data_IF_444960725502
#
_entry.id   IF_444960725502
#
_cell.length_a   1.000
_cell.length_b   1.000
_cell.length_c   1.000
_cell.angle_alpha   90.00
_cell.angle_beta   90.00
_cell.angle_gamma   90.00
#
_symmetry.space_group_name_H-M   'P 1'
#
loop_
_entity.id
_entity.type
_entity.pdbx_description
1 polymer ?
#
# COMPACT_ATOMS: atom_id res chain seq x y z
N UNK A 1 0.85 13.76 -10.84
CA UNK A 1 0.39 15.03 -10.16
C UNK A 1 1.48 15.54 -9.46
N UNK A 2 1.71 16.90 -9.56
CA UNK A 2 2.66 17.81 -8.91
C UNK A 2 2.24 18.80 -8.01
N UNK A 3 2.02 18.97 -7.03
CA UNK A 3 1.70 19.95 -6.30
C UNK A 3 2.63 21.02 -5.33
N UNK A 4 2.39 21.92 -5.28
CA UNK A 4 3.24 23.09 -4.26
C UNK A 4 3.35 23.53 -2.53
N UNK A 5 1.95 22.61 -2.29
CA UNK A 5 2.47 22.19 -1.12
C UNK A 5 1.73 20.89 -0.43
N UNK A 6 2.58 20.18 0.11
CA UNK A 6 2.29 18.46 0.61
C UNK A 6 3.14 18.24 1.86
N UNK A 7 2.53 16.97 2.24
CA UNK A 7 3.14 16.75 3.55
C UNK A 7 4.56 15.71 3.36
N UNK A 8 5.76 16.07 3.94
CA UNK A 8 7.29 15.10 3.51
C UNK A 8 6.96 14.90 4.85
N UNK A 9 7.35 13.46 5.34
CA UNK A 9 7.98 12.67 6.55
C UNK A 9 9.92 12.86 6.48
N UNK A 10 10.40 14.07 7.04
CA UNK A 10 11.85 13.90 6.83
C UNK A 10 12.64 13.44 8.35
N UNK A 11 13.68 12.63 8.25
CA UNK A 11 14.38 12.56 8.93
C UNK A 11 16.05 12.93 8.74
N UNK A 12 16.72 13.41 9.71
CA UNK A 12 18.06 13.32 10.01
C UNK A 12 18.60 12.57 10.59
N UNK A 13 19.83 11.95 10.08
CA UNK A 13 20.63 10.89 11.23
C UNK A 13 22.35 12.25 11.48
N UNK A 14 22.69 11.91 12.68
CA UNK A 14 23.49 12.79 13.11
C UNK A 14 24.66 11.97 13.41
N UNK A 15 26.27 11.53 12.85
CA UNK A 15 26.95 10.32 12.98
C UNK A 15 28.14 11.03 13.21
N UNK A 16 29.31 10.33 14.15
CA UNK A 16 30.45 10.57 14.71
C UNK A 16 31.56 10.12 13.36
N UNK A 17 31.06 9.21 13.00
CA UNK A 17 32.21 9.01 11.38
C UNK A 17 31.62 8.26 10.32
N UNK A 18 31.88 8.42 9.32
CA UNK A 18 31.38 7.49 8.07
C UNK A 18 30.86 6.11 7.98
N UNK A 19 31.38 5.46 8.42
CA UNK A 19 30.97 3.95 9.26
C UNK A 19 29.65 3.75 10.25
N UNK A 20 29.97 4.81 10.99
CA UNK A 20 28.34 4.99 11.64
C UNK A 20 27.03 5.66 10.75
N UNK A 21 27.28 6.44 10.00
CA UNK A 21 26.90 7.49 8.70
C UNK A 21 26.20 6.14 8.02
N UNK A 22 27.23 5.28 7.63
CA UNK A 22 26.54 3.88 6.53
C UNK A 22 25.76 3.48 7.54
N UNK A 23 25.99 3.06 8.47
CA UNK A 23 24.61 2.15 9.71
C UNK A 23 23.52 2.52 9.72
N UNK A 24 23.59 4.37 9.61
CA UNK A 24 22.21 5.10 10.15
C UNK A 24 21.58 4.67 8.68
N UNK A 25 22.09 4.92 7.80
CA UNK A 25 21.59 4.76 6.21
C UNK A 25 21.12 3.39 5.79
N UNK A 26 21.99 2.33 6.24
CA UNK A 26 21.51 1.03 5.77
C UNK A 26 19.67 1.01 6.69
N UNK A 27 19.92 1.34 8.26
CA UNK A 27 18.40 1.37 8.86
C UNK A 27 17.65 2.49 7.81
N UNK A 28 17.82 3.21 7.55
CA UNK A 28 16.42 4.29 6.69
C UNK A 28 16.43 3.49 5.56
N UNK A 29 17.26 2.85 4.65
CA UNK A 29 17.51 2.00 3.00
C UNK A 29 16.44 0.73 3.14
N UNK A 30 16.18 -0.23 4.59
CA UNK A 30 15.60 -1.17 5.05
C UNK A 30 14.24 -0.26 5.53
N UNK A 31 13.98 0.17 6.24
CA UNK A 31 12.59 1.06 6.70
C UNK A 31 11.75 0.93 5.43
N UNK A 32 12.59 1.92 4.69
CA UNK A 32 11.79 2.33 3.46
C UNK A 32 11.25 0.97 2.90
N UNK A 33 12.26 -0.31 2.80
CA UNK A 33 11.52 -1.41 1.68
C UNK A 33 9.93 -1.69 2.19
N UNK A 34 10.61 -1.63 3.62
CA UNK A 34 9.35 -2.64 4.44
C UNK A 34 8.43 -1.30 4.70
N UNK A 35 8.28 0.03 4.25
CA UNK A 35 7.37 0.71 4.56
C UNK A 35 6.42 0.24 3.29
N UNK A 36 7.49 0.51 2.20
CA UNK A 36 6.24 0.60 1.03
C UNK A 36 5.46 -0.98 0.94
N UNK A 37 6.28 -2.00 1.40
CA UNK A 37 5.58 -3.22 0.94
C UNK A 37 4.98 -3.52 2.14
N UNK A 38 4.87 -2.64 3.21
CA UNK A 38 3.66 -2.62 4.06
C UNK A 38 2.42 -2.04 3.68
N UNK A 39 2.45 -0.80 2.61
CA UNK A 39 1.73 -0.24 1.69
C UNK A 39 1.19 -0.98 0.65
N UNK A 40 1.43 -2.48 0.53
CA UNK A 40 1.22 -3.15 -0.43
C UNK A 40 1.63 -2.51 -1.63
N UNK A 41 2.87 -1.95 -1.64
CA UNK A 41 3.73 -1.45 -2.57
C UNK A 41 4.83 -1.74 -3.48
N UNK A 42 5.18 -2.15 -4.08
CA UNK A 42 6.31 -2.58 -5.19
C UNK A 42 7.51 -1.86 -5.35
N UNK A 43 8.01 -1.29 -4.59
CA UNK A 43 9.14 -0.19 -4.33
C UNK A 43 10.63 -0.68 -4.97
N UNK A 44 11.50 -0.23 -5.87
CA UNK A 44 12.73 -1.02 -6.14
C UNK A 44 13.35 0.36 -5.89
N UNK A 45 14.74 0.38 -4.77
CA UNK A 45 15.85 1.01 -4.54
C UNK A 45 16.41 1.08 -5.70
N UNK A 46 16.61 2.12 -6.84
CA UNK A 46 17.62 2.65 -7.56
C UNK A 46 18.75 3.64 -7.53
N UNK A 47 19.89 3.49 -7.82
CA UNK A 47 21.19 4.40 -7.17
C UNK A 47 20.43 5.45 -7.88
N UNK A 48 21.15 6.70 -7.18
CA UNK A 48 20.51 8.46 -8.21
C UNK A 48 21.89 8.81 -7.53
N UNK A 49 22.15 10.08 -8.62
CA UNK A 49 23.01 10.72 -7.92
C UNK A 49 23.38 11.41 -6.78
N UNK A 50 24.41 11.54 -6.45
CA UNK A 50 25.01 11.76 -5.30
C UNK A 50 25.04 13.20 -4.84
N UNK A 51 25.18 13.96 -5.72
CA UNK A 51 25.23 15.28 -6.14
C UNK A 51 26.21 15.86 -5.74
N UNK A 52 26.71 17.12 -5.86
CA UNK A 52 28.29 17.97 -5.04
C UNK A 52 28.47 17.52 -3.96
N UNK A 53 28.36 16.50 -3.23
CA UNK A 53 28.82 15.73 -2.01
C UNK A 53 29.96 14.52 -2.16
N UNK A 54 29.37 13.92 -3.32
CA UNK A 54 29.73 12.53 -3.97
C UNK A 54 29.24 11.46 -2.88
N UNK A 55 29.79 10.30 -3.49
CA UNK A 55 29.82 9.17 -2.77
C UNK A 55 28.54 7.93 -3.61
N UNK A 56 28.51 6.60 -3.11
CA UNK A 56 27.86 5.72 -3.97
C UNK A 56 26.42 5.16 -2.71
N UNK A 57 26.38 6.28 -1.64
CA UNK A 57 25.16 6.10 -0.75
C UNK A 57 23.78 7.21 -1.33
N UNK A 58 23.62 7.32 -2.42
CA UNK A 58 22.60 8.05 -2.96
C UNK A 58 21.57 7.32 -3.56
N UNK A 59 20.22 6.84 -3.05
CA UNK A 59 19.46 6.02 -3.52
C UNK A 59 17.94 6.50 -3.36
N UNK A 60 17.27 6.40 -4.85
CA UNK A 60 15.90 6.46 -5.14
C UNK A 60 14.90 5.44 -4.89
N UNK A 61 13.70 5.44 -4.12
CA UNK A 61 12.68 4.76 -4.09
C UNK A 61 11.65 4.38 -4.95
N UNK A 62 11.68 3.89 -6.25
CA UNK A 62 10.26 4.37 -7.14
C UNK A 62 9.79 3.18 -7.03
N UNK A 63 8.21 3.67 -7.02
CA UNK A 63 7.26 2.40 -6.86
C UNK A 63 6.47 2.34 -8.68
N UNK A 64 6.70 0.93 -8.47
CA UNK A 64 6.50 0.65 -10.01
C UNK A 64 4.41 0.93 -10.23
N UNK A 65 4.18 1.97 -11.15
CA UNK A 65 2.94 2.20 -11.67
C UNK A 65 3.42 2.57 -12.90
N UNK A 66 1.90 2.40 -13.95
CA UNK A 66 1.94 2.07 -15.11
C UNK A 66 1.62 3.63 -15.47
N UNK A 67 1.44 4.71 -14.89
CA UNK A 67 0.88 5.77 -15.13
C UNK A 67 2.64 6.64 -14.24
N UNK A 68 3.16 5.93 -13.97
CA UNK A 68 4.42 6.67 -13.28
C UNK A 68 4.92 7.91 -14.45
N UNK A 69 6.07 9.03 -14.12
CA UNK A 69 6.43 9.85 -14.67
C UNK A 69 7.75 9.03 -15.15
N UNK A 70 8.65 8.42 -14.55
CA UNK A 70 9.80 7.77 -15.09
C UNK A 70 9.96 6.27 -15.93
N UNK A 71 10.90 6.07 -16.58
CA UNK A 71 10.81 5.06 -17.40
C UNK A 71 11.95 4.24 -16.14
N UNK A 72 11.41 3.14 -16.00
CA UNK A 72 12.44 2.41 -14.88
C UNK A 72 12.76 0.94 -15.60
N UNK A 73 13.92 0.37 -15.58
CA UNK A 73 14.84 -0.86 -16.15
C UNK A 73 15.21 -1.56 -15.15
N UNK A 74 14.57 -2.82 -14.63
CA UNK A 74 15.03 -3.49 -13.22
C UNK A 74 15.23 -5.51 -13.70
N UNK A 75 16.15 -6.13 -12.56
CA UNK A 75 15.85 -7.43 -13.07
C UNK A 75 14.47 -7.37 -12.43
N UNK A 76 14.07 -8.48 -13.21
CA UNK A 76 12.64 -9.32 -13.03
C UNK A 76 12.03 -9.65 -11.96
N UNK A 77 13.71 -10.38 -11.15
CA UNK A 77 13.38 -11.10 -10.40
C UNK A 77 13.61 -9.90 -8.84
N UNK A 78 12.94 -8.91 -8.75
CA UNK A 78 12.83 -7.86 -7.57
C UNK A 78 11.14 -7.96 -7.77
N UNK A 79 10.55 -8.17 -8.70
CA UNK A 79 9.03 -8.33 -8.29
C UNK A 79 8.58 -9.52 -7.35
N UNK A 80 9.13 -10.73 -7.19
CA UNK A 80 9.06 -11.89 -6.77
C UNK A 80 9.43 -11.72 -5.16
N UNK A 81 10.33 -10.52 -4.77
CA UNK A 81 10.99 -10.26 -3.39
C UNK A 81 9.96 -9.28 -2.72
N UNK A 82 10.29 -10.05 -1.12
CA UNK A 82 8.77 -10.46 -0.58
C UNK A 82 10.05 -9.36 0.94
N UNK A 83 9.95 -8.08 1.23
CA UNK A 83 10.97 -7.34 2.10
C UNK A 83 10.08 -7.35 3.48
N UNK A 84 8.91 -8.17 3.53
CA UNK A 84 8.55 -8.44 4.82
C UNK A 84 8.78 -9.64 5.69
N UNK A 85 8.78 -10.57 4.51
CA UNK A 85 9.66 -11.85 5.08
C UNK A 85 10.75 -11.75 5.58
N UNK A 86 11.40 -11.10 6.19
CA UNK A 86 13.03 -10.98 6.77
C UNK A 86 12.58 -10.27 7.83
N UNK A 87 13.10 -11.30 9.53
CA UNK A 87 13.42 -10.86 10.79
C UNK A 87 14.61 -9.29 10.19
N UNK A 88 14.40 -8.47 10.51
CA UNK A 88 15.09 -7.08 10.82
C UNK A 88 15.26 -7.22 12.41
N UNK A 89 16.65 -6.89 12.90
CA UNK A 89 17.29 -6.60 13.69
C UNK A 89 18.23 -5.18 13.09
N UNK A 90 17.02 -3.95 13.98
CA UNK A 90 18.36 -2.88 13.70
C UNK A 90 19.26 -2.50 13.99
N UNK A 91 19.63 -2.93 15.27
CA UNK A 91 20.77 -2.80 15.70
C UNK A 91 22.12 -3.70 15.18
N UNK A 92 21.41 -4.66 14.63
CA UNK A 92 22.84 -5.81 14.06
C UNK A 92 23.17 -4.94 12.53
N UNK A 93 24.14 -5.37 11.96
CA UNK A 93 25.37 -5.05 10.57
C UNK A 93 23.89 -5.42 9.68
N UNK A 94 23.43 -4.10 9.22
CA UNK A 94 21.69 -3.70 7.85
C UNK A 94 22.78 -4.17 6.30
N UNK A 95 24.09 -4.29 6.30
CA UNK A 95 24.65 -3.66 4.94
C UNK A 95 24.39 -5.51 4.04
N UNK A 96 24.76 -6.65 4.76
CA UNK A 96 24.50 -7.76 3.84
C UNK A 96 22.85 -7.70 3.63
N UNK A 97 22.38 -7.06 3.84
CA UNK A 97 20.73 -6.59 3.34
C UNK A 97 20.77 -5.68 2.81
N UNK A 98 20.85 -4.74 2.35
CA UNK A 98 21.54 -3.76 1.42
C UNK A 98 22.04 -4.25 0.11
N UNK A 99 22.73 -5.01 0.60
CA UNK A 99 23.74 -5.83 -0.33
C UNK A 99 23.13 -6.92 -1.70
N UNK A 100 22.06 -7.58 -0.79
CA UNK A 100 21.13 -8.33 -1.52
C UNK A 100 20.07 -7.47 -1.93
N UNK A 101 18.90 -6.20 -1.53
CA UNK A 101 18.41 -5.27 -2.04
C UNK A 101 19.05 -4.64 -2.97
N UNK A 102 20.71 -4.71 -3.22
CA UNK A 102 21.30 -3.48 -4.53
C UNK A 102 21.90 -4.78 -5.44
N UNK A 103 21.91 -6.15 -5.11
CA UNK A 103 22.85 -7.09 -6.38
C UNK A 103 22.32 -6.58 -7.26
N UNK A 104 20.56 -7.02 -7.17
CA UNK A 104 19.90 -6.94 -8.55
C UNK A 104 19.90 -5.71 -9.46
N UNK A 105 20.62 -5.74 -11.04
CA UNK A 105 20.65 -3.98 -11.58
C UNK A 105 18.58 -3.91 -11.43
N UNK A 106 19.45 -2.40 -11.25
CA UNK A 106 17.83 -1.27 -10.81
C UNK A 106 18.52 0.19 -11.78
N UNK A 107 18.04 0.68 -12.59
CA UNK A 107 18.33 2.35 -13.10
C UNK A 107 17.03 3.11 -14.19
N UNK A 108 17.03 4.02 -13.60
CA UNK A 108 16.02 4.95 -14.25
C UNK A 108 16.64 5.32 -15.23
N UNK A 109 15.85 5.67 -16.86
CA UNK A 109 16.01 5.93 -18.10
C UNK A 109 17.08 6.80 -18.37
N UNK A 110 17.72 8.08 -17.34
CA UNK A 110 19.02 8.60 -17.77
C UNK A 110 20.16 8.01 -16.90
N UNK A 111 20.16 6.75 -16.20
CA UNK A 111 20.93 5.66 -15.98
C UNK A 111 21.26 4.56 -16.61
N UNK A 112 20.12 4.02 -17.33
CA UNK A 112 20.19 3.17 -17.85
C UNK A 112 20.52 2.80 -19.27
N UNK A 113 22.32 2.23 -19.71
CA UNK A 113 22.80 1.94 -20.99
C UNK A 113 22.61 0.74 -21.54
N UNK A 114 21.73 0.45 -22.52
CA UNK A 114 21.17 -0.78 -23.19
C UNK A 114 22.26 -1.77 -23.24
N UNK A 115 23.79 -0.94 -23.87
CA UNK A 115 24.75 -1.73 -24.19
C UNK A 115 25.59 -2.55 -23.25
N UNK A 116 25.51 -1.65 -22.19
CA UNK A 116 26.28 -2.07 -20.92
C UNK A 116 25.12 -2.86 -19.75
N UNK A 117 24.06 -3.44 -19.63
CA UNK A 117 23.06 -3.68 -19.10
C UNK A 117 23.33 -5.14 -18.99
N UNK A 118 23.51 -5.62 -17.64
CA UNK A 118 24.38 -6.99 -17.46
C UNK A 118 22.76 -7.99 -17.46
N UNK A 119 21.69 -7.50 -17.51
CA UNK A 119 20.72 -8.18 -17.62
C UNK A 119 19.91 -8.73 -18.99
N UNK A 120 20.13 -10.11 -18.96
CA UNK A 120 19.57 -10.43 -20.28
C UNK A 120 18.37 -10.01 -20.70
N UNK A 121 17.87 -10.04 -21.73
CA UNK A 121 16.61 -9.53 -21.95
C UNK A 121 15.17 -9.57 -21.99
N UNK A 122 15.42 -11.00 -21.51
CA UNK A 122 14.47 -12.28 -21.40
C UNK A 122 13.91 -11.78 -19.84
N UNK A 123 14.89 -11.69 -18.78
CA UNK A 123 15.12 -11.39 -17.41
C UNK A 123 14.60 -9.93 -17.39
N UNK A 124 14.75 -9.03 -18.32
CA UNK A 124 14.97 -7.45 -17.96
C UNK A 124 13.32 -6.97 -17.97
N UNK A 125 12.88 -6.26 -16.61
CA UNK A 125 11.87 -6.05 -16.50
C UNK A 125 12.02 -4.04 -16.98
N UNK A 126 10.92 -3.85 -18.29
CA UNK A 126 10.93 -1.80 -18.41
C UNK A 126 9.82 -1.75 -18.09
N UNK A 127 9.33 -0.75 -17.22
CA UNK A 127 8.05 -0.44 -16.98
C UNK A 127 8.00 0.96 -16.61
N UNK A 128 6.87 1.40 -15.93
CA UNK A 128 6.67 3.07 -15.15
C UNK A 128 6.88 2.84 -13.87
N UNK A 129 6.98 4.25 -13.45
CA UNK A 129 7.69 4.30 -12.07
C UNK A 129 6.93 6.09 -11.48
N UNK A 130 6.86 6.11 -10.25
CA UNK A 130 6.53 6.67 -9.71
C UNK A 130 7.67 7.35 -8.43
N UNK A 131 8.71 8.55 -9.11
CA UNK A 131 9.56 8.89 -7.90
C UNK A 131 8.88 9.53 -6.30
N UNK A 132 8.92 8.42 -5.70
CA UNK A 132 9.09 9.08 -4.05
C UNK A 132 10.64 10.27 -3.95
N UNK A 133 10.63 11.28 -4.20
CA UNK A 133 11.85 12.03 -3.70
C UNK A 133 12.76 11.81 -2.18
N UNK A 134 13.73 10.92 -2.26
CA UNK A 134 14.49 10.81 -1.47
C UNK A 134 16.12 11.59 -1.39
N UNK A 135 16.38 12.71 -1.07
CA UNK A 135 17.97 13.17 -0.84
C UNK A 135 18.51 12.95 0.27
N UNK A 136 19.51 12.12 -0.21
CA UNK A 136 20.52 11.47 1.10
C UNK A 136 21.46 12.26 1.58
N UNK A 137 20.79 13.32 2.33
CA UNK A 137 21.22 13.87 3.87
C UNK A 137 20.59 14.01 4.79
N UNK A 138 19.57 13.79 4.46
CA UNK A 138 17.87 13.83 4.91
C UNK A 138 17.26 12.56 4.85
N UNK A 139 16.11 12.07 4.99
CA UNK A 139 15.31 11.13 4.79
C UNK A 139 14.26 11.35 4.59
N UNK A 140 13.56 11.83 3.55
CA UNK A 140 12.17 12.28 3.29
C UNK A 140 11.18 10.99 2.85
N UNK A 141 9.96 11.04 3.57
CA UNK A 141 9.16 10.61 2.41
C UNK A 141 7.57 11.09 2.24
N UNK A 142 7.51 11.28 0.78
CA UNK A 142 6.23 12.16 0.06
C UNK A 142 5.21 11.34 0.88
N UNK A 143 4.63 11.70 1.91
CA UNK A 143 3.41 11.21 2.38
C UNK A 143 2.35 11.35 1.93
N UNK A 144 1.77 12.76 1.04
CA UNK A 144 0.40 12.96 0.14
C UNK A 144 0.59 12.14 -0.92
N UNK A 145 2.18 12.09 -1.70
CA UNK A 145 2.27 11.64 -2.85
C UNK A 145 2.15 10.01 -2.83
N UNK A 146 2.00 9.73 -1.21
CA UNK A 146 1.73 7.94 -1.21
C UNK A 146 0.18 7.31 -1.51
N UNK A 147 -0.50 8.35 -0.85
CA UNK A 147 -2.27 8.28 -1.22
C UNK A 147 -2.90 8.01 -3.31
N UNK A 148 -1.58 9.18 -4.03
CA UNK A 148 -1.47 8.94 -5.38
C UNK A 148 -1.34 7.38 -6.12
N UNK A 149 -0.02 7.59 -5.24
CA UNK A 149 0.59 5.84 -5.57
C UNK A 149 0.19 4.99 -5.62
N UNK A 150 -0.45 4.51 -4.23
CA UNK A 150 -0.98 3.38 -3.94
C UNK A 150 -2.66 3.38 -4.83
N UNK A 151 -3.30 4.42 -5.25
CA UNK A 151 -4.45 4.71 -6.28
C UNK A 151 -4.19 4.15 -7.56
N UNK A 152 -3.02 4.58 -8.11
CA UNK A 152 -2.54 4.52 -9.28
C UNK A 152 -2.05 2.86 -9.18
N UNK A 153 -1.06 2.67 -8.55
CA UNK A 153 -0.83 0.75 -8.28
C UNK A 153 -2.44 -0.01 -8.19
N UNK A 154 -2.89 0.71 -7.24
CA UNK A 154 -4.04 -0.46 -6.96
C UNK A 154 -5.54 0.12 -7.35
N UNK A 155 -6.15 0.18 -8.21
CA UNK A 155 -7.53 0.38 -8.43
C UNK A 155 -7.99 -0.43 -9.82
N UNK A 156 -9.48 -0.25 -10.24
CA UNK A 156 -10.00 -1.11 -11.51
C UNK A 156 -10.92 -0.23 -12.06
N UNK A 157 -11.61 -0.31 -12.87
CA UNK A 157 -13.20 0.49 -13.58
C UNK A 157 -14.06 0.98 -12.69
N UNK A 158 -14.39 0.47 -11.19
CA UNK A 158 -15.08 0.86 -10.44
C UNK A 158 -14.69 1.46 -9.43
N UNK A 159 -13.51 1.88 -9.10
CA UNK A 159 -12.70 3.00 -8.32
C UNK A 159 -11.18 2.28 -7.38
N UNK A 160 -11.16 2.69 -6.84
CA UNK A 160 -9.99 2.69 -5.63
C UNK A 160 -10.12 1.15 -4.75
N UNK A 161 -8.99 0.94 -5.02
CA UNK A 161 -8.85 -1.09 -4.03
C UNK A 161 -7.66 -0.29 -3.23
N UNK A 162 -7.82 -0.09 -2.10
CA UNK A 162 -7.03 -0.25 -0.92
C UNK A 162 -6.57 -1.44 -0.13
N UNK A 163 -5.23 -1.52 0.14
CA UNK A 163 -4.23 -1.92 1.27
C UNK A 163 -4.78 -1.67 1.93
N UNK A 164 -5.03 -2.86 3.44
CA UNK A 164 -5.51 -2.61 4.36
C UNK A 164 -5.30 -1.72 5.76
N UNK A 165 -3.79 -1.61 5.49
CA UNK A 165 -3.25 -0.32 6.44
C UNK A 165 -3.23 0.59 5.83
N UNK A 166 -3.89 0.68 4.74
CA UNK A 166 -3.88 2.35 4.34
C UNK A 166 -5.20 2.84 3.92
N UNK A 167 -6.25 1.90 4.29
CA UNK A 167 -7.36 2.13 4.14
C UNK A 167 -8.37 3.14 4.66
N UNK A 168 -8.87 4.23 4.88
CA UNK A 168 -9.53 4.56 5.52
C UNK A 168 -10.22 4.13 6.55
N UNK A 169 -11.31 3.14 6.40
CA UNK A 169 -11.81 2.37 7.12
C UNK A 169 -11.46 0.38 6.01
N UNK A 170 -11.12 0.08 7.63
CA UNK A 170 -11.60 -1.77 6.85
C UNK A 170 -12.60 -1.75 6.34
N UNK A 171 -14.08 -1.82 6.70
CA UNK A 171 -14.71 -2.62 6.62
C UNK A 171 -15.71 -1.06 5.96
N UNK A 172 -16.68 -1.16 4.77
CA UNK A 172 -17.98 -0.54 4.89
C UNK A 172 -18.95 -1.64 4.87
N UNK A 173 -20.04 -0.67 6.08
CA UNK A 173 -21.52 -1.82 5.88
C UNK A 173 -22.48 -0.72 5.93
N UNK A 174 -23.54 -1.51 4.18
CA UNK A 174 -23.99 -1.38 3.88
C UNK A 174 -25.60 -1.60 3.96
N UNK A 175 -26.70 -0.81 4.83
CA UNK A 175 -28.18 -0.54 4.81
C UNK A 175 -28.78 -1.06 3.87
N UNK A 176 -29.01 -2.13 3.08
CA UNK A 176 -29.84 -2.25 1.74
C UNK A 176 -31.55 -1.13 1.99
N UNK A 177 -31.89 -1.43 3.35
CA UNK A 177 -33.35 -1.17 3.29
C UNK A 177 -32.95 0.19 3.95
N UNK A 178 -32.25 1.10 4.17
CA UNK A 178 -32.33 1.90 5.31
C UNK A 178 -34.15 2.60 6.15
N UNK A 179 -34.15 2.36 6.94
CA UNK A 179 -35.82 2.95 7.82
C UNK A 179 -36.79 1.78 7.73
N UNK A 180 -36.30 0.24 7.30
CA UNK A 180 -36.59 -1.12 7.79
C UNK A 180 -36.29 -1.67 9.51
N UNK A 181 -37.43 -1.34 10.38
CA UNK A 181 -36.56 -1.41 11.54
C UNK A 181 -35.76 -2.18 11.63
N UNK A 182 -36.27 -4.25 11.20
CA UNK A 182 -34.86 -4.83 11.32
C UNK A 182 -33.54 -4.85 10.55
N UNK A 183 -33.56 -4.14 9.71
CA UNK A 183 -32.62 -3.73 8.86
C UNK A 183 -31.54 -2.95 9.59
N UNK A 184 -32.24 -1.86 10.45
CA UNK A 184 -31.70 -0.81 11.25
C UNK A 184 -31.14 -1.95 12.64
N UNK A 185 -31.63 -2.45 12.79
CA UNK A 185 -31.46 -2.88 14.36
C UNK A 185 -30.02 -4.08 14.07
N UNK A 186 -30.10 -4.83 13.12
CA UNK A 186 -29.04 -5.80 12.65
C UNK A 186 -28.14 -5.17 11.78
N UNK A 187 -27.85 -4.28 11.39
CA UNK A 187 -26.77 -3.06 10.99
C UNK A 187 -26.48 -2.44 12.16
N UNK A 188 -27.09 -2.11 12.96
CA UNK A 188 -26.59 -1.33 14.17
C UNK A 188 -25.68 -2.26 15.37
N UNK A 189 -26.20 -3.71 15.17
CA UNK A 189 -25.76 -4.48 16.65
C UNK A 189 -24.16 -5.22 15.31
N UNK A 190 -24.54 -5.29 14.37
CA UNK A 190 -22.82 -5.64 13.86
C UNK A 190 -22.00 -4.69 13.69
N UNK A 191 -22.37 -3.46 13.62
CA UNK A 191 -21.34 -2.26 13.68
C UNK A 191 -21.02 -1.94 15.06
N UNK A 192 -21.57 -1.75 15.92
CA UNK A 192 -21.69 -1.83 17.53
C UNK A 192 -20.61 -2.94 17.79
N UNK A 193 -20.80 -4.22 17.46
CA UNK A 193 -19.75 -5.65 17.67
C UNK A 193 -18.61 -5.40 16.88
N UNK A 194 -17.95 -5.00 15.87
CA UNK A 194 -17.17 -4.68 14.93
C UNK A 194 -16.45 -3.53 15.90
N UNK A 195 -16.74 -2.29 15.58
CA UNK A 195 -16.13 -1.13 16.36
C UNK A 195 -15.78 -1.32 17.68
N UNK A 196 -16.82 -2.16 18.92
CA UNK A 196 -16.38 -2.63 20.12
C UNK A 196 -14.56 -3.57 19.82
N UNK A 197 -14.69 -4.45 18.85
CA UNK A 197 -13.47 -5.81 18.83
C UNK A 197 -12.41 -4.26 18.33
N UNK A 198 -12.52 -2.79 18.06
CA UNK A 198 -11.63 -2.09 17.12
C UNK A 198 -11.86 -2.10 15.84
N UNK A 199 -12.21 -2.52 15.22
CA UNK A 199 -12.33 -2.80 13.84
C UNK A 199 -13.15 -1.52 13.48
N UNK A 200 -12.34 -0.50 12.26
CA UNK A 200 -12.92 0.99 11.93
C UNK A 200 -13.90 0.55 10.82
N UNK A 201 -14.71 0.91 11.06
CA UNK A 201 -16.34 0.88 9.96
C UNK A 201 -16.87 2.06 9.83
N UNK A 202 -17.16 2.32 8.47
CA UNK A 202 -17.75 3.45 7.58
C UNK A 202 -19.70 2.31 7.33
N UNK A 203 -20.09 2.98 8.39
CA UNK A 203 -21.59 2.91 8.73
C UNK A 203 -22.41 3.33 6.88
N UNK A 204 -22.74 3.19 6.13
CA UNK A 204 -23.71 3.39 5.17
C UNK A 204 -25.08 3.78 5.13
N UNK A 205 -25.66 4.30 6.86
CA UNK A 205 -27.24 4.57 6.75
C UNK A 205 -28.04 5.47 6.32
N UNK A 206 -27.72 5.68 5.01
CA UNK A 206 -28.34 7.06 4.38
C UNK A 206 -29.32 6.62 3.60
N UNK A 207 -30.37 6.82 3.56
CA UNK A 207 -32.13 7.04 3.00
C UNK A 207 -31.83 6.92 1.20
N UNK A 208 -30.93 6.10 0.56
CA UNK A 208 -30.83 6.01 -0.70
C UNK A 208 -30.76 4.77 -1.48
N UNK A 209 -30.68 4.59 -2.75
CA UNK A 209 -31.23 3.13 -3.21
C UNK A 209 -30.02 2.78 -3.24
N UNK A 210 -29.73 1.04 -2.95
CA UNK A 210 -28.81 -0.31 -2.85
C UNK A 210 -27.97 -0.10 -4.31
N UNK A 211 -28.35 0.26 -5.51
CA UNK A 211 -27.20 0.36 -6.28
C UNK A 211 -26.04 1.42 -5.79
N UNK A 212 -26.82 2.76 -5.70
CA UNK A 212 -25.90 4.34 -5.51
C UNK A 212 -25.16 3.43 -4.13
N UNK A 213 -25.66 2.93 -3.20
CA UNK A 213 -24.69 2.68 -2.35
C UNK A 213 -23.10 1.63 -2.74
N UNK A 214 -23.57 0.58 -3.09
CA UNK A 214 -23.00 -0.17 -3.81
C UNK A 214 -21.76 0.49 -4.55
N UNK A 215 -22.50 1.39 -5.45
CA UNK A 215 -21.38 2.00 -6.68
C UNK A 215 -20.09 2.81 -5.54
N UNK A 216 -20.87 3.41 -4.83
CA UNK A 216 -20.07 4.48 -3.85
C UNK A 216 -19.64 3.55 -2.86
N UNK A 217 -19.69 2.56 -2.00
CA UNK A 217 -18.81 2.01 -1.85
C UNK A 217 -17.23 1.23 -2.88
N UNK A 218 -18.07 1.05 -3.92
CA UNK A 218 -16.94 0.52 -4.55
C UNK A 218 -15.67 1.35 -5.20
N UNK A 219 -16.28 2.71 -5.32
CA UNK A 219 -15.85 3.63 -5.61
C UNK A 219 -14.52 3.85 -4.69
N UNK A 220 -15.12 4.59 -3.58
CA UNK A 220 -14.11 4.78 -2.03
C UNK A 220 -13.23 3.20 -2.15
N UNK A 221 -13.24 2.28 -2.14
CA UNK A 221 -12.30 0.97 -2.64
C UNK A 221 -12.09 0.37 -0.90
N UNK A 222 -12.93 0.64 0.05
CA UNK A 222 -12.69 0.02 1.14
C UNK A 222 -12.49 -1.22 1.36
N UNK A 223 -11.39 -2.59 1.96
CA UNK A 223 -11.22 -3.50 1.80
C UNK A 223 -12.51 -4.43 1.85
N UNK A 224 -12.98 -4.41 2.96
CA UNK A 224 -14.10 -5.27 2.94
C UNK A 224 -16.05 -4.45 3.14
N UNK A 225 -16.47 -5.26 1.86
CA UNK A 225 -17.91 -4.79 1.60
C UNK A 225 -18.84 -5.56 2.63
N UNK A 226 -19.53 -5.07 3.39
CA UNK A 226 -20.25 -5.79 4.11
C UNK A 226 -22.23 -5.85 3.83
N UNK A 227 -22.78 -6.34 3.29
CA UNK A 227 -24.35 -5.61 2.89
C UNK A 227 -25.42 -6.47 3.75
N UNK A 228 -26.47 -5.66 4.61
CA UNK A 228 -27.49 -6.36 5.51
C UNK A 228 -28.65 -5.95 4.23
N UNK A 229 -29.98 -6.69 4.21
CA UNK A 229 -30.89 -6.26 3.49
C UNK A 229 -32.13 -7.63 4.24
N UNK A 230 -33.61 -6.79 3.71
CA UNK A 230 -34.16 -7.48 4.30
C UNK A 230 -34.71 -9.25 4.25
N UNK A 231 -34.05 -9.90 3.42
CA UNK A 231 -33.40 -11.34 3.04
C UNK A 231 -32.52 -11.82 3.85
N UNK A 232 -31.41 -11.47 4.27
CA UNK A 232 -30.15 -11.54 5.43
C UNK A 232 -30.51 -11.38 6.52
N UNK A 233 -31.53 -10.59 6.74
CA UNK A 233 -32.03 -10.26 8.54
C UNK A 233 -33.63 -11.53 8.64
N UNK A 234 -33.92 -11.91 7.71
CA UNK A 234 -34.82 -12.92 7.49
C UNK A 234 -34.16 -14.72 7.88
N UNK A 235 -32.79 -14.70 6.95
CA UNK A 235 -32.05 -15.76 7.35
C UNK A 235 -30.74 -15.46 8.27
N UNK A 236 -30.60 -14.35 9.15
CA UNK A 236 -29.63 -14.19 10.05
C UNK A 236 -28.09 -14.27 9.14
N UNK A 237 -28.11 -13.71 8.14
CA UNK A 237 -26.82 -13.57 7.12
C UNK A 237 -26.31 -12.21 6.60
N UNK A 238 -25.56 -11.54 6.28
CA UNK A 238 -24.77 -10.77 5.82
C UNK A 238 -24.34 -11.26 4.45
N UNK A 239 -24.24 -9.78 3.40
CA UNK A 239 -23.18 -10.55 2.41
C UNK A 239 -22.18 -9.96 2.46
N UNK A 240 -20.99 -10.80 2.30
CA UNK A 240 -19.51 -9.88 2.89
C UNK A 240 -18.75 -10.18 1.43
N UNK A 241 -18.01 -8.99 1.25
CA UNK A 241 -17.37 -9.37 -0.27
C UNK A 241 -15.88 -8.59 -0.19
N UNK A 242 -14.71 -8.68 -0.31
CA UNK A 242 -13.12 -8.78 -0.50
C UNK A 242 -13.49 -7.18 -1.82
N UNK A 243 -13.19 -6.00 -1.96
CA UNK A 243 -13.09 -5.28 -2.77
C UNK A 243 -11.94 -5.65 -3.53
N UNK A 244 -10.42 -5.87 -3.01
CA UNK A 244 -9.60 -6.58 -4.00
C UNK A 244 -10.18 -7.95 -5.40
N UNK A 245 -11.23 -8.22 -5.07
CA UNK A 245 -12.18 -8.87 -5.90
C UNK A 245 -12.23 -10.03 -5.24
N UNK A 246 -13.57 -10.97 -5.92
CA UNK A 246 -13.96 -12.32 -5.10
C UNK A 246 -15.31 -12.01 -5.10
N UNK A 247 -16.25 -13.59 -5.54
CA UNK A 247 -17.71 -13.70 -5.26
C UNK A 247 -18.60 -13.18 -3.68
N UNK A 248 -19.12 -12.71 -3.53
CA UNK A 248 -20.17 -12.20 -2.74
C UNK A 248 -20.42 -13.51 -1.79
N UNK A 249 -19.77 -14.13 -0.38
CA UNK A 249 -20.62 -14.62 0.23
C UNK A 249 -21.58 -14.27 1.74
N UNK A 250 -22.49 -14.98 1.21
CA UNK A 250 -23.75 -15.14 2.21
C UNK A 250 -22.82 -15.86 3.25
N UNK A 251 -22.57 -14.86 4.40
CA UNK A 251 -22.27 -15.84 5.82
C UNK A 251 -23.23 -14.93 7.11
N UNK A 252 -23.23 -16.13 8.08
CA UNK A 252 -23.94 -15.31 9.35
C UNK A 252 -23.23 -14.29 10.10
N UNK A 253 -24.17 -13.34 10.86
CA UNK A 253 -23.39 -12.42 11.68
C UNK A 253 -22.44 -12.77 12.15
N UNK A 254 -22.24 -13.91 12.94
CA UNK A 254 -21.00 -14.80 13.79
C UNK A 254 -19.99 -14.46 12.91
N UNK A 255 -20.07 -15.09 11.70
CA UNK A 255 -18.76 -15.35 10.80
C UNK A 255 -18.54 -14.48 10.35
N UNK A 256 -18.90 -13.50 9.96
CA UNK A 256 -18.63 -12.01 9.42
C UNK A 256 -17.62 -11.72 10.14
N UNK A 257 -18.14 -11.32 11.72
CA UNK A 257 -17.52 -11.05 12.46
C UNK A 257 -16.17 -11.58 13.11
N UNK A 258 -16.11 -12.71 12.96
CA UNK A 258 -15.20 -13.89 13.38
C UNK A 258 -14.09 -13.43 12.18
N UNK A 259 -14.32 -13.32 10.93
CA UNK A 259 -13.61 -12.88 9.62
C UNK A 259 -12.99 -11.74 9.97
N UNK A 260 -13.87 -10.46 10.43
CA UNK A 260 -13.25 -9.03 10.20
C UNK A 260 -12.25 -8.91 11.12
N UNK A 261 -12.18 -9.75 12.15
CA UNK A 261 -11.79 -9.17 13.43
C UNK A 261 -10.50 -9.86 13.92
N UNK A 262 -10.38 -11.10 12.60
CA UNK A 262 -9.24 -11.62 12.63
C UNK A 262 -9.30 -13.31 13.74
N UNK A 263 -9.65 -13.51 14.16
CA UNK A 263 -9.20 -15.24 14.63
C UNK A 263 -9.81 -16.12 13.76
#
# INVERSE_FOLDING_TARGET
MRGREFYMKDNYSFDIDRAAAVRSYNKMFVAYLRTFARLGLTSIPMQAESGAIGGDYSHEFIVLADTGESAVYCDRAWLDTDPLAMGIDYEADLQPIVDEWTRLYAATDDKHDPAACPVPEDALYQGRGIEVAVEMGSYGIGVSRLAGAIIEASHDEAGIIWPEVAAPFKVGLINVRAGDPACDEACEALYERLVRAGVEVLYDDRDERAGVKFAEMELIGLPWQVAIGPRGVKSGTAELKARAGGEAEALSFESVSARLIGD
#
